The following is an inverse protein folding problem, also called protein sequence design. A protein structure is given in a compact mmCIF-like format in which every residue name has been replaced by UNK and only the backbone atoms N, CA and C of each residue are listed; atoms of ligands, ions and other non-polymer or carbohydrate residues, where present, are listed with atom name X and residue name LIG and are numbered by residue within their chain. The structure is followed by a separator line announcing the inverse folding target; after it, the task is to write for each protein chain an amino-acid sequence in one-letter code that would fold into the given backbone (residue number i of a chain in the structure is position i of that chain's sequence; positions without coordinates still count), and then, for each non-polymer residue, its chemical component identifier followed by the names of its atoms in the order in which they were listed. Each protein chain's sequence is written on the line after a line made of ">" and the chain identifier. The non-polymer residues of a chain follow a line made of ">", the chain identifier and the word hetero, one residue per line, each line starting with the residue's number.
data_IF_128518305419
#
_entry.id   IF_128518305419
#
_cell.length_a   1.000
_cell.length_b   1.000
_cell.length_c   1.000
_cell.angle_alpha   90.00
_cell.angle_beta   90.00
_cell.angle_gamma   90.00
#
_symmetry.space_group_name_H-M   'P 1'
#
loop_
_entity.id
_entity.type
_entity.pdbx_description
1 polymer ?
#
# COMPACT_ATOMS: atom_id res chain seq x y z
N UNK A 1 -37.88 -8.52 15.73
CA UNK A 1 -37.53 -7.05 16.38
C UNK A 1 -36.11 -7.54 16.27
N UNK A 2 -35.15 -7.63 15.40
CA UNK A 2 -33.21 -7.59 15.72
C UNK A 2 -33.83 -6.13 17.08
N UNK A 3 -32.98 -6.65 18.36
CA UNK A 3 -32.54 -5.37 19.35
C UNK A 3 -31.20 -4.57 18.52
N UNK A 4 -31.89 -2.83 18.63
CA UNK A 4 -30.52 -2.31 18.36
C UNK A 4 -29.82 -2.68 19.27
N UNK A 5 -28.51 -3.44 19.22
CA UNK A 5 -27.52 -3.66 20.12
C UNK A 5 -26.75 -2.66 20.04
N UNK A 6 -26.35 -1.91 21.56
CA UNK A 6 -25.97 -0.85 21.77
C UNK A 6 -23.83 -1.06 20.94
N UNK A 7 -23.54 -0.09 20.49
CA UNK A 7 -21.85 -0.42 19.90
C UNK A 7 -21.39 -0.45 20.97
N UNK A 8 -19.93 -1.57 20.95
CA UNK A 8 -19.40 -1.37 22.11
C UNK A 8 -18.44 -0.38 22.13
N UNK A 9 -18.78 0.62 23.04
CA UNK A 9 -17.80 1.58 23.41
C UNK A 9 -16.62 1.49 24.48
N UNK A 10 -15.69 2.44 24.89
CA UNK A 10 -14.71 1.87 25.72
C UNK A 10 -14.73 1.07 27.09
N UNK A 11 -15.79 1.45 27.45
CA UNK A 11 -16.35 1.48 28.77
C UNK A 11 -16.55 -0.42 28.83
N UNK A 12 -17.70 -1.11 27.77
CA UNK A 12 -17.73 -2.22 27.74
C UNK A 12 -17.26 -3.32 26.92
N UNK A 13 -15.34 -2.54 25.96
CA UNK A 13 -14.73 -3.16 25.29
C UNK A 13 -13.71 -3.90 26.24
N UNK A 14 -13.48 -3.60 27.93
CA UNK A 14 -12.85 -4.57 28.71
C UNK A 14 -13.73 -5.48 29.03
N UNK A 15 -15.12 -5.19 29.04
CA UNK A 15 -15.79 -6.61 29.88
C UNK A 15 -16.01 -7.67 28.64
N UNK A 16 -16.05 -6.73 27.46
CA UNK A 16 -16.05 -7.65 26.27
C UNK A 16 -15.05 -8.51 25.88
N UNK A 17 -13.67 -7.90 25.87
CA UNK A 17 -12.39 -8.88 26.14
C UNK A 17 -12.50 -9.91 26.94
N UNK A 18 -12.94 -9.25 28.02
CA UNK A 18 -12.49 -10.19 29.25
C UNK A 18 -13.80 -11.78 28.80
N UNK A 19 -15.02 -11.50 28.12
CA UNK A 19 -15.96 -12.10 28.31
C UNK A 19 -15.20 -13.60 27.06
N UNK A 20 -14.72 -12.65 26.04
CA UNK A 20 -13.85 -13.39 25.02
C UNK A 20 -12.81 -14.04 25.43
N UNK A 21 -12.13 -13.74 27.30
CA UNK A 21 -10.60 -14.18 27.16
C UNK A 21 -9.77 -13.99 26.61
N UNK A 22 -9.98 -12.76 26.15
CA UNK A 22 -8.19 -12.30 25.90
C UNK A 22 -7.89 -11.21 26.70
N UNK A 23 -8.84 -10.78 27.89
CA UNK A 23 -7.83 -10.30 29.06
C UNK A 23 -8.14 -10.87 30.69
N UNK A 24 -7.97 -11.35 31.30
CA UNK A 24 -7.94 -11.47 32.51
C UNK A 24 -8.07 -10.52 33.94
N UNK A 25 -9.42 -10.68 34.79
CA UNK A 25 -10.22 -9.79 35.46
C UNK A 25 -8.48 -9.40 36.38
N UNK A 26 -7.84 -10.00 36.82
CA UNK A 26 -6.79 -9.81 37.53
C UNK A 26 -5.99 -8.62 36.98
N UNK A 27 -5.93 -9.12 36.02
CA UNK A 27 -4.82 -8.04 34.86
C UNK A 27 -5.50 -6.29 34.84
N UNK A 28 -7.01 -6.34 35.13
CA UNK A 28 -7.14 -4.95 35.15
C UNK A 28 -6.89 -4.19 36.57
N UNK A 29 -6.90 -4.87 37.52
CA UNK A 29 -7.26 -4.34 39.23
C UNK A 29 -5.57 -3.96 39.00
N UNK A 30 -4.97 -4.83 38.73
CA UNK A 30 -3.88 -4.42 39.26
C UNK A 30 -2.48 -3.17 38.78
N UNK A 31 -4.20 -2.33 37.70
CA UNK A 31 -3.30 -1.01 37.16
C UNK A 31 -2.23 -1.00 35.75
N UNK A 32 -2.47 -2.10 35.61
CA UNK A 32 -1.16 -2.51 34.63
C UNK A 32 -1.91 -2.18 33.10
N UNK A 33 -3.44 -1.95 32.71
CA UNK A 33 -3.45 -1.91 31.29
C UNK A 33 -3.52 -0.22 30.74
N UNK A 34 -3.05 -0.43 29.48
CA UNK A 34 -3.08 1.09 28.90
C UNK A 34 -3.77 1.10 27.77
N UNK A 35 -4.75 1.74 27.28
CA UNK A 35 -5.49 1.81 26.42
C UNK A 35 -5.46 3.24 25.81
N UNK A 36 -5.03 3.24 24.17
CA UNK A 36 -4.97 4.43 23.45
C UNK A 36 -6.25 4.40 22.32
N UNK A 37 -7.07 5.32 21.85
CA UNK A 37 -7.59 5.33 21.28
C UNK A 37 -7.55 6.38 20.23
N UNK A 38 -7.94 6.17 18.83
CA UNK A 38 -7.75 6.77 17.95
C UNK A 38 -8.91 6.59 16.93
N UNK A 39 -9.43 7.51 16.03
CA UNK A 39 -10.63 7.54 15.00
C UNK A 39 -9.67 8.14 13.72
N UNK A 40 -10.19 7.15 12.46
CA UNK A 40 -10.67 7.45 11.31
C UNK A 40 -11.87 7.10 10.45
N UNK A 41 -11.77 6.39 9.46
CA UNK A 41 -13.01 5.64 9.03
C UNK A 41 -13.28 5.06 9.95
N UNK A 42 -12.42 4.32 10.96
CA UNK A 42 -13.03 3.13 11.92
C UNK A 42 -12.46 3.60 13.05
N UNK A 43 -12.79 2.90 14.26
CA UNK A 43 -12.08 3.30 15.70
C UNK A 43 -10.86 2.40 16.15
N UNK A 44 -10.18 2.54 16.44
CA UNK A 44 -8.87 1.84 17.03
C UNK A 44 -8.34 2.13 18.19
N UNK A 45 -8.50 1.04 18.89
CA UNK A 45 -8.14 0.48 19.79
C UNK A 45 -6.70 -0.25 20.22
N UNK A 46 -5.39 0.44 20.61
CA UNK A 46 -4.38 -0.47 21.31
C UNK A 46 -4.30 -0.71 22.44
N UNK A 47 -4.51 -1.61 23.11
CA UNK A 47 -4.51 -2.18 24.45
C UNK A 47 -3.36 -2.99 24.90
N UNK A 48 -2.68 -2.33 25.83
CA UNK A 48 -1.42 -3.39 25.92
C UNK A 48 -1.61 -3.06 27.58
N UNK A 49 -0.97 -4.48 28.16
CA UNK A 49 -0.82 -5.04 29.31
C UNK A 49 0.39 -5.23 29.80
N UNK A 50 0.64 -4.75 31.12
CA UNK A 50 2.08 -4.65 31.52
C UNK A 50 2.56 -6.33 31.56
N UNK A 51 1.92 -6.75 32.08
CA UNK A 51 2.40 -8.39 32.29
C UNK A 51 1.38 -9.75 31.38
N UNK A 52 1.33 -8.86 30.15
CA UNK A 52 0.13 -9.54 29.41
C UNK A 52 0.41 -9.42 27.61
N UNK A 53 -0.51 -10.56 26.42
CA UNK A 53 -0.67 -9.66 25.64
C UNK A 53 -1.40 -8.32 25.28
N UNK A 54 -0.80 -7.78 23.81
CA UNK A 54 -1.24 -6.52 23.42
C UNK A 54 -2.09 -6.69 22.06
N UNK A 55 -2.82 -6.04 22.15
CA UNK A 55 -4.35 -6.20 21.03
C UNK A 55 -3.94 -5.00 20.65
N UNK A 56 -4.30 -4.73 19.40
CA UNK A 56 -4.81 -4.02 18.53
C UNK A 56 -6.30 -4.51 17.70
N UNK A 57 -6.88 -3.19 17.75
CA UNK A 57 -8.41 -3.69 18.44
C UNK A 57 -9.08 -2.27 16.66
N UNK A 58 -9.94 -3.07 15.93
CA UNK A 58 -10.22 -2.15 14.91
C UNK A 58 -11.54 -2.56 14.71
N UNK A 59 -12.62 -1.65 14.97
CA UNK A 59 -13.93 -1.77 14.85
C UNK A 59 -14.93 -0.66 13.61
N UNK A 60 -15.86 -1.23 13.46
CA UNK A 60 -16.98 -0.54 12.25
C UNK A 60 -17.57 0.81 13.17
N UNK A 61 -17.54 2.04 13.10
CA UNK A 61 -18.25 2.98 12.97
C UNK A 61 -19.85 2.83 12.60
N UNK A 62 -20.63 3.09 13.16
CA UNK A 62 -22.44 2.96 12.66
C UNK A 62 -22.89 3.71 11.51
N UNK A 63 -22.20 4.88 12.22
CA UNK A 63 -22.36 5.67 11.21
C UNK A 63 -21.74 6.12 9.98
N UNK A 64 -20.43 5.47 9.43
CA UNK A 64 -19.44 5.34 8.97
C UNK A 64 -19.94 4.54 7.69
N UNK A 65 -20.36 4.75 6.46
CA UNK A 65 -20.62 3.68 5.49
C UNK A 65 -19.72 2.90 5.33
N UNK A 66 -19.55 1.62 4.69
CA UNK A 66 -18.68 0.68 4.09
C UNK A 66 -17.71 0.26 5.09
N UNK A 67 -17.94 0.53 6.94
CA UNK A 67 -17.18 -0.07 7.76
C UNK A 67 -16.60 -1.67 8.14
N UNK A 68 -18.01 -1.94 7.85
CA UNK A 68 -18.10 -2.91 8.58
C UNK A 68 -17.97 -4.13 7.48
N UNK A 69 -18.43 -3.51 6.13
CA UNK A 69 -17.69 -4.75 4.82
C UNK A 69 -16.26 -4.73 4.58
N UNK A 70 -15.75 -3.23 5.26
CA UNK A 70 -13.85 -3.10 4.81
C UNK A 70 -13.41 -3.94 6.01
N UNK A 71 -14.13 -3.93 7.88
CA UNK A 71 -13.27 -4.69 8.62
C UNK A 71 -13.56 -6.58 8.20
N UNK A 72 -14.83 -6.54 7.56
CA UNK A 72 -14.91 -8.08 7.33
C UNK A 72 -13.99 -8.62 6.08
N UNK A 73 -13.72 -7.77 5.22
CA UNK A 73 -13.01 -8.08 4.20
C UNK A 73 -11.19 -8.41 5.22
N UNK A 74 -10.78 -7.85 5.96
CA UNK A 74 -10.00 -7.82 6.28
C UNK A 74 -9.19 -9.15 6.99
N UNK A 75 -10.38 -9.12 7.75
CA UNK A 75 -10.66 -10.57 8.57
C UNK A 75 -10.75 -11.73 8.14
N UNK A 76 -10.86 -11.57 6.73
CA UNK A 76 -11.18 -12.95 5.45
C UNK A 76 -9.67 -13.12 5.03
N UNK A 77 -8.85 -11.91 4.83
CA UNK A 77 -7.48 -12.11 4.58
C UNK A 77 -6.79 -12.44 6.00
N UNK A 78 -7.23 -12.09 7.12
CA UNK A 78 -6.46 -12.93 8.37
C UNK A 78 -6.85 -14.63 8.47
N UNK A 79 -8.21 -14.87 8.49
CA UNK A 79 -8.87 -16.15 8.25
C UNK A 79 -8.10 -17.05 7.65
N UNK A 80 -7.98 -16.71 6.10
CA UNK A 80 -7.46 -17.41 5.05
C UNK A 80 -5.98 -17.72 5.51
N UNK A 81 -5.23 -16.27 5.87
CA UNK A 81 -3.90 -16.81 5.95
C UNK A 81 -3.58 -17.77 7.14
N UNK A 82 -4.20 -17.38 8.15
CA UNK A 82 -4.10 -18.54 9.62
C UNK A 82 -4.78 -19.65 9.45
N UNK A 83 -5.86 -20.20 8.17
CA UNK A 83 -6.63 -21.27 8.35
C UNK A 83 -6.36 -21.92 6.97
N UNK A 84 -5.23 -21.76 6.13
CA UNK A 84 -4.36 -22.47 5.32
C UNK A 84 -3.27 -22.51 4.70
N UNK A 85 -2.63 -23.27 5.36
CA UNK A 85 -0.96 -23.38 5.62
C UNK A 85 -0.49 -23.22 4.06
N UNK A 86 -1.31 -23.19 2.75
CA UNK A 86 -0.77 -22.65 1.53
C UNK A 86 -0.72 -20.91 1.33
N UNK A 87 -0.73 -20.57 2.46
CA UNK A 87 -1.41 -19.37 2.42
C UNK A 87 -0.01 -18.40 3.46
N UNK A 88 0.72 -19.04 3.92
CA UNK A 88 1.58 -19.05 4.57
C UNK A 88 2.39 -17.92 4.45
N UNK A 89 2.86 -17.79 3.25
CA UNK A 89 3.71 -16.62 2.96
C UNK A 89 3.27 -15.15 3.67
N UNK A 90 1.68 -15.54 3.27
CA UNK A 90 0.92 -13.77 3.67
C UNK A 90 0.56 -14.55 5.24
N UNK A 91 0.85 -15.43 5.74
CA UNK A 91 0.51 -15.35 7.34
C UNK A 91 2.07 -14.64 7.98
N UNK A 92 3.01 -15.28 7.51
CA UNK A 92 4.18 -14.71 7.61
C UNK A 92 4.77 -13.12 7.59
N UNK A 93 3.53 -12.53 6.88
CA UNK A 93 3.72 -10.82 6.96
C UNK A 93 2.56 -10.43 7.54
N UNK A 94 1.92 -11.21 8.38
CA UNK A 94 0.81 -10.57 9.13
C UNK A 94 0.86 -10.63 10.74
N UNK A 95 0.33 -9.71 11.38
CA UNK A 95 -0.31 -9.96 12.44
C UNK A 95 -0.62 -10.94 13.29
N UNK A 96 -0.50 -11.36 14.62
CA UNK A 96 -1.02 -12.75 14.99
C UNK A 96 -3.02 -13.03 14.91
N UNK A 97 -3.71 -13.37 14.25
CA UNK A 97 -5.13 -13.26 14.16
C UNK A 97 -5.52 -13.88 15.35
N UNK A 98 -6.24 -12.69 16.12
CA UNK A 98 -7.04 -13.57 17.11
C UNK A 98 -8.97 -13.63 17.12
N UNK A 99 -9.56 -12.52 16.62
CA UNK A 99 -10.77 -12.80 16.81
C UNK A 99 -11.52 -12.03 15.43
N UNK A 100 -12.37 -12.65 14.95
CA UNK A 100 -13.31 -10.89 13.93
C UNK A 100 -14.58 -11.74 14.82
N UNK A 101 -15.41 -10.92 15.45
CA UNK A 101 -16.57 -10.78 15.47
C UNK A 101 -17.91 -9.66 14.60
N UNK A 102 -18.56 -10.66 13.38
CA UNK A 102 -19.14 -10.27 12.19
C UNK A 102 -20.72 -8.85 12.69
N UNK A 103 -21.25 -9.56 14.25
CA UNK A 103 -22.17 -8.63 14.64
C UNK A 103 -21.57 -7.39 15.12
N UNK A 104 -20.23 -7.59 16.18
CA UNK A 104 -20.22 -6.30 16.54
C UNK A 104 -19.15 -5.31 15.66
N UNK A 105 -19.21 -6.07 14.10
CA UNK A 105 -17.71 -4.88 13.18
C UNK A 105 -16.55 -4.98 14.18
N UNK A 106 -16.02 -5.73 14.92
CA UNK A 106 -14.60 -5.67 15.43
C UNK A 106 -13.60 -7.30 14.80
N UNK A 107 -12.23 -6.32 14.44
CA UNK A 107 -11.23 -7.21 14.33
C UNK A 107 -10.38 -6.96 15.41
N UNK A 108 -9.65 -8.19 16.17
CA UNK A 108 -8.72 -8.41 16.72
C UNK A 108 -7.61 -8.71 16.62
N UNK A 109 -6.65 -8.49 16.52
CA UNK A 109 -4.96 -9.07 16.27
C UNK A 109 -3.99 -8.68 17.37
N UNK A 110 -2.93 -8.76 17.63
CA UNK A 110 -2.01 -8.78 18.20
C UNK A 110 -1.28 -7.41 17.94
N UNK A 111 -0.89 -6.43 18.76
CA UNK A 111 -0.17 -5.63 18.63
C UNK A 111 0.99 -5.94 18.34
N UNK A 112 1.61 -5.00 17.43
CA UNK A 112 2.42 -5.53 17.36
C UNK A 112 3.99 -4.36 17.90
N UNK A 113 4.82 -5.10 18.46
CA UNK A 113 5.21 -4.76 19.92
C UNK A 113 6.40 -3.63 19.16
N UNK A 114 6.31 -2.24 20.06
CA UNK A 114 7.85 -1.75 19.86
C UNK A 114 7.86 -1.33 17.86
N UNK A 115 7.18 -1.20 16.96
CA UNK A 115 7.32 -1.37 15.61
C UNK A 115 7.29 0.02 14.69
N UNK A 116 7.82 0.11 13.84
CA UNK A 116 7.90 1.87 13.08
C UNK A 116 7.16 1.59 11.41
N UNK A 117 6.80 2.29 10.94
CA UNK A 117 6.62 2.25 9.72
C UNK A 117 7.85 2.46 8.63
N UNK A 118 7.44 1.71 7.60
CA UNK A 118 8.95 1.93 6.46
C UNK A 118 9.00 3.19 6.33
N UNK A 119 7.72 4.56 5.80
CA UNK A 119 7.91 5.58 6.21
C UNK A 119 8.56 6.57 7.15
N UNK A 120 8.89 6.03 8.14
CA UNK A 120 9.26 6.61 9.35
C UNK A 120 10.65 5.87 9.66
N UNK A 121 11.35 5.14 8.79
CA UNK A 121 12.75 4.50 9.04
C UNK A 121 13.02 4.91 7.68
N UNK A 122 12.63 5.28 6.85
CA UNK A 122 13.20 5.78 5.17
C UNK A 122 13.38 7.49 5.96
N UNK A 123 12.54 8.10 6.53
CA UNK A 123 12.89 9.26 6.89
C UNK A 123 13.72 9.44 7.46
N UNK A 124 14.12 8.76 8.84
CA UNK A 124 14.84 8.70 9.82
C UNK A 124 16.33 8.72 9.02
N UNK A 125 16.54 7.29 8.47
CA UNK A 125 17.76 7.05 7.75
C UNK A 125 18.43 8.29 6.59
N UNK A 126 17.31 9.24 6.04
CA UNK A 126 17.58 10.08 5.26
C UNK A 126 17.85 9.08 3.61
N UNK A 127 17.81 8.19 3.64
CA UNK A 127 18.03 6.81 2.88
C UNK A 127 16.69 5.63 2.35
N UNK A 128 16.77 5.08 1.33
CA UNK A 128 16.77 3.82 0.99
C UNK A 128 18.20 2.39 0.93
N UNK A 129 17.63 1.93 2.36
CA UNK A 129 18.32 0.57 1.85
C UNK A 129 18.20 -0.36 1.08
N UNK A 130 19.27 -0.68 0.25
CA UNK A 130 18.55 -1.42 -0.51
C UNK A 130 18.37 -3.05 -0.21
N UNK A 131 19.18 -3.57 0.62
CA UNK A 131 18.48 -5.08 1.38
C UNK A 131 17.31 -5.01 1.52
N UNK A 132 16.67 -3.71 2.50
CA UNK A 132 15.37 -3.52 2.75
C UNK A 132 13.99 -3.45 1.58
N UNK A 133 15.01 -2.76 0.29
CA UNK A 133 13.93 -2.54 -0.39
C UNK A 133 14.07 -4.37 -1.40
N UNK A 134 14.94 -5.06 -1.44
CA UNK A 134 15.22 -6.51 -2.04
C UNK A 134 14.06 -7.42 -1.27
N UNK A 135 14.03 -7.37 0.42
CA UNK A 135 12.92 -7.92 1.10
C UNK A 135 12.03 -7.69 0.88
N UNK A 136 11.58 -6.19 0.67
CA UNK A 136 10.30 -6.01 0.29
C UNK A 136 9.52 -6.81 -1.55
N UNK A 137 10.37 -6.39 -1.94
CA UNK A 137 10.17 -7.43 -3.40
C UNK A 137 9.86 -9.08 -3.36
N UNK A 138 10.60 -9.27 -2.62
CA UNK A 138 10.90 -10.87 -2.01
C UNK A 138 8.94 -10.97 -1.44
N UNK A 139 8.80 -9.68 -0.21
CA UNK A 139 7.49 -10.58 0.21
C UNK A 139 6.61 -10.39 -0.75
N UNK A 140 6.41 -9.13 -1.21
CA UNK A 140 5.59 -8.51 -2.31
C UNK A 140 4.91 -10.17 -3.63
N UNK A 141 6.02 -10.54 -4.02
CA UNK A 141 6.32 -11.41 -4.50
C UNK A 141 5.54 -12.95 -4.10
N UNK A 142 6.10 -13.10 -3.13
CA UNK A 142 5.40 -14.41 -1.92
C UNK A 142 4.04 -14.09 -1.80
N UNK A 143 3.52 -13.20 -1.65
CA UNK A 143 1.55 -13.21 -1.33
C UNK A 143 0.99 -13.67 -2.79
N UNK A 144 1.86 -12.49 -3.80
CA UNK A 144 0.97 -12.85 -5.15
C UNK A 144 1.23 -13.73 -5.84
N UNK A 145 1.85 -14.55 -5.18
CA UNK A 145 2.02 -16.36 -5.47
C UNK A 145 0.99 -17.04 -5.17
N UNK A 146 -0.04 -16.33 -4.49
CA UNK A 146 -1.41 -16.84 -4.39
C UNK A 146 -2.30 -16.47 -5.28
N UNK A 147 -2.46 -17.70 -6.18
CA UNK A 147 -3.09 -17.31 -7.69
C UNK A 147 -4.77 -18.10 -7.26
N UNK A 148 -5.97 -16.75 -8.11
CA UNK A 148 -6.91 -17.29 -8.28
C UNK A 148 -7.45 -17.93 -9.56
N UNK A 149 -8.07 -18.78 -9.89
CA UNK A 149 -8.61 -19.29 -11.26
C UNK A 149 -9.77 -18.11 -11.75
N UNK A 150 -9.63 -17.19 -12.36
CA UNK A 150 -10.39 -16.04 -13.13
C UNK A 150 -12.38 -16.82 -13.49
N UNK A 151 -13.12 -15.95 -12.65
CA UNK A 151 -14.83 -16.28 -12.74
C UNK A 151 -14.98 -17.50 -11.57
N UNK A 152 -14.10 -18.15 -10.92
CA UNK A 152 -14.38 -19.19 -9.86
C UNK A 152 -15.28 -17.90 -8.75
N UNK A 153 -16.09 -19.11 -8.31
CA UNK A 153 -17.01 -18.56 -7.12
C UNK A 153 -15.55 -18.10 -5.81
N UNK A 154 -15.19 -16.43 -6.19
CA UNK A 154 -14.18 -16.28 -4.64
C UNK A 154 -15.45 -15.60 -3.54
N UNK A 155 -14.92 -15.59 -2.18
CA UNK A 155 -15.33 -14.80 -1.26
C UNK A 155 -16.05 -13.67 -1.90
N UNK A 156 -17.37 -13.14 -1.51
CA UNK A 156 -18.31 -12.12 -2.20
C UNK A 156 -17.75 -10.73 -1.27
N UNK A 157 -17.00 -11.16 0.03
CA UNK A 157 -16.60 -9.82 0.02
C UNK A 157 -14.99 -9.10 -0.77
N UNK A 158 -14.53 -9.50 -1.60
CA UNK A 158 -13.62 -9.18 -2.72
C UNK A 158 -14.65 -8.45 -3.70
N UNK A 159 -14.60 -7.43 -4.41
CA UNK A 159 -15.39 -6.78 -5.03
C UNK A 159 -14.10 -7.16 -6.57
N UNK A 160 -13.33 -7.20 -7.08
CA UNK A 160 -12.74 -7.91 -7.84
C UNK A 160 -12.64 -6.15 -8.96
N UNK A 161 -13.13 -5.53 -8.67
CA UNK A 161 -12.93 -4.18 -9.16
C UNK A 161 -11.46 -3.40 -9.39
N UNK A 162 -11.11 -2.49 -10.90
CA UNK A 162 -9.94 -2.07 -10.61
C UNK A 162 -9.74 -0.56 -10.10
N UNK A 163 -8.81 -0.17 -9.65
CA UNK A 163 -8.96 1.59 -8.74
C UNK A 163 -10.16 2.49 -9.88
N UNK A 164 -10.34 3.18 -8.86
CA UNK A 164 -11.37 4.44 -9.58
C UNK A 164 -10.46 5.20 -10.13
N UNK A 165 -9.45 5.45 -9.97
CA UNK A 165 -8.48 6.33 -11.00
C UNK A 165 -8.55 5.53 -12.67
N UNK A 166 -8.57 4.83 -12.79
CA UNK A 166 -8.44 3.93 -13.67
C UNK A 166 -9.55 4.04 -14.51
N UNK A 167 -10.92 4.36 -14.11
CA UNK A 167 -12.30 4.69 -14.38
C UNK A 167 -12.41 6.25 -14.77
N UNK A 168 -11.34 7.15 -14.60
CA UNK A 168 -11.78 8.59 -14.09
C UNK A 168 -12.76 9.04 -14.73
N UNK A 169 -11.88 8.91 -16.55
CA UNK A 169 -12.63 9.43 -17.88
C UNK A 169 -13.91 9.01 -18.17
N UNK A 170 -14.04 7.91 -17.82
CA UNK A 170 -15.51 7.44 -18.07
C UNK A 170 -16.77 6.81 -17.43
N UNK A 171 -16.43 5.88 -16.14
CA UNK A 171 -17.62 5.60 -15.25
C UNK A 171 -17.43 5.65 -14.08
N UNK A 172 -16.18 6.27 -13.69
CA UNK A 172 -15.83 6.52 -12.14
C UNK A 172 -17.09 7.23 -11.49
N UNK A 173 -17.63 6.34 -10.43
CA UNK A 173 -18.74 7.10 -9.16
C UNK A 173 -17.60 8.30 -8.73
N UNK A 174 -17.70 9.50 -8.85
CA UNK A 174 -16.93 10.09 -7.85
C UNK A 174 -17.70 10.91 -7.04
N UNK A 175 -18.82 10.81 -7.26
CA UNK A 175 -19.83 11.50 -6.21
C UNK A 175 -20.29 11.13 -4.84
N UNK A 176 -19.43 10.40 -4.25
CA UNK A 176 -19.61 9.76 -3.06
C UNK A 176 -17.91 10.19 -2.36
N UNK A 177 -17.13 10.76 -3.18
CA UNK A 177 -15.68 11.06 -2.47
C UNK A 177 -15.57 12.35 -2.46
N UNK A 178 -14.94 12.56 -1.11
CA UNK A 178 -14.97 13.77 -0.39
C UNK A 178 -13.97 15.02 -1.46
N UNK A 179 -14.89 16.07 -1.84
CA UNK A 179 -13.85 16.79 -2.54
C UNK A 179 -14.00 18.80 -1.93
N UNK A 180 -12.81 18.83 -1.72
CA UNK A 180 -12.71 20.04 -1.50
C UNK A 180 -11.90 21.21 -2.91
N UNK A 181 -12.00 22.14 -2.24
CA UNK A 181 -11.88 22.87 -3.76
C UNK A 181 -10.49 22.42 -4.67
N UNK A 182 -9.29 22.31 -3.67
CA UNK A 182 -8.07 21.87 -4.01
C UNK A 182 -8.14 20.38 -4.59
N UNK A 183 -8.69 19.47 -4.29
CA UNK A 183 -9.08 17.89 -4.84
C UNK A 183 -10.12 18.09 -5.93
N UNK A 184 -11.26 19.49 -6.20
CA UNK A 184 -11.73 19.07 -7.23
C UNK A 184 -10.76 19.63 -8.30
N UNK A 185 -10.18 21.04 -8.49
CA UNK A 185 -8.95 21.22 -8.76
C UNK A 185 -8.01 20.83 -9.86
N UNK A 186 -8.17 19.56 -8.92
CA UNK A 186 -6.78 18.66 -8.75
C UNK A 186 -7.31 17.48 -9.79
N UNK A 187 -8.80 17.04 -9.94
CA UNK A 187 -9.50 16.28 -10.72
C UNK A 187 -9.47 17.05 -12.17
N UNK A 188 -10.16 18.39 -11.88
CA UNK A 188 -10.03 19.23 -13.44
C UNK A 188 -8.57 18.62 -13.95
N UNK A 189 -7.75 19.37 -13.32
CA UNK A 189 -6.44 18.55 -14.11
C UNK A 189 -6.16 17.66 -14.57
N UNK A 190 -6.30 16.36 -14.32
CA UNK A 190 -6.33 15.03 -14.60
C UNK A 190 -7.20 14.86 -15.52
N UNK A 191 -8.27 15.66 -15.63
CA UNK A 191 -9.75 15.04 -16.80
C UNK A 191 -9.32 15.86 -17.71
N UNK A 192 -8.40 17.41 -17.34
CA UNK A 192 -8.03 18.01 -18.99
C UNK A 192 -6.98 17.38 -19.48
N UNK A 193 -6.33 16.10 -19.03
CA UNK A 193 -4.65 16.21 -19.32
C UNK A 193 -4.87 15.61 -20.61
N UNK A 194 -4.06 15.56 -21.82
CA UNK A 194 -4.08 15.10 -23.04
C UNK A 194 -3.93 13.51 -23.06
N UNK A 195 -4.37 13.09 -23.29
CA UNK A 195 -4.16 11.06 -23.71
C UNK A 195 -4.70 10.47 -22.32
N UNK A 196 -4.14 11.47 -21.24
CA UNK A 196 -4.67 10.53 -19.73
C UNK A 196 -5.86 9.81 -19.57
N UNK A 197 -7.34 9.62 -20.57
CA UNK A 197 -7.98 9.29 -20.41
C UNK A 197 -8.04 7.93 -21.45
N UNK A 198 -7.37 7.78 -22.73
CA UNK A 198 -7.39 6.55 -22.75
C UNK A 198 -6.14 5.53 -22.33
N UNK A 199 -5.25 5.91 -21.57
CA UNK A 199 -3.88 5.74 -21.17
C UNK A 199 -4.81 4.84 -19.65
N UNK A 200 -5.37 5.16 -19.04
CA UNK A 200 -5.90 5.15 -17.76
C UNK A 200 -7.01 3.70 -18.24
N UNK A 201 -7.79 3.87 -19.69
CA UNK A 201 -8.70 3.22 -19.76
C UNK A 201 -7.91 1.91 -20.18
N UNK A 202 -6.42 2.21 -20.82
CA UNK A 202 -5.96 0.90 -21.87
C UNK A 202 -5.31 -0.16 -20.19
N UNK A 203 -4.97 0.50 -19.10
CA UNK A 203 -4.46 -0.05 -17.94
C UNK A 203 -5.91 -0.86 -17.08
N UNK A 204 -7.08 -0.08 -16.71
CA UNK A 204 -8.20 -0.99 -16.64
C UNK A 204 -8.60 -1.65 -17.77
N UNK A 205 -8.97 -1.80 -19.10
CA UNK A 205 -9.36 -2.80 -19.77
C UNK A 205 -8.09 -4.01 -19.74
N UNK A 206 -7.04 -3.72 -19.63
CA UNK A 206 -6.31 -5.08 -18.83
C UNK A 206 -6.04 -5.47 -17.40
N UNK A 207 -7.12 -5.10 -16.67
CA UNK A 207 -6.79 -5.28 -15.31
C UNK A 207 -6.72 -6.68 -15.33
N UNK A 208 -6.05 -7.21 -14.50
CA UNK A 208 -6.30 -8.93 -14.06
C UNK A 208 -7.19 -8.99 -12.72
N UNK A 209 -7.86 -10.27 -12.29
CA UNK A 209 -8.21 -10.90 -11.81
C UNK A 209 -7.92 -12.19 -11.09
N UNK A 210 -6.75 -12.36 -10.94
CA UNK A 210 -6.05 -13.24 -10.69
C UNK A 210 -5.03 -13.96 -9.53
N UNK A 211 -4.95 -12.70 -8.56
CA UNK A 211 -4.23 -12.75 -7.63
C UNK A 211 -4.65 -11.72 -6.44
N UNK A 212 -4.37 -12.46 -4.97
CA UNK A 212 -4.49 -10.99 -3.68
C UNK A 212 -3.77 -10.24 -3.61
N UNK A 213 -4.36 -9.07 -3.92
CA UNK A 213 -3.87 -7.70 -3.87
C UNK A 213 -4.08 -7.04 -2.27
N UNK A 214 -3.54 -6.26 -1.91
CA UNK A 214 -3.33 -5.28 -1.05
C UNK A 214 -4.42 -4.02 -1.53
N UNK A 215 -4.31 -3.32 -2.46
CA UNK A 215 -5.01 -2.10 -3.04
C UNK A 215 -4.55 -1.11 -2.50
N UNK A 216 -3.89 -1.02 -1.36
CA UNK A 216 -3.23 0.21 -0.32
C UNK A 216 -2.09 -0.14 -0.02
N UNK A 217 -1.39 -0.67 -1.31
CA UNK A 217 0.24 -0.79 -0.76
C UNK A 217 1.14 0.21 -1.13
N UNK A 218 1.57 0.20 0.63
CA UNK A 218 2.38 1.62 0.64
C UNK A 218 3.46 1.50 2.02
N UNK A 219 4.06 2.51 2.18
CA UNK A 219 4.82 2.31 3.01
C UNK A 219 4.61 2.51 4.58
N UNK A 220 3.35 3.37 4.80
CA UNK A 220 2.78 3.39 5.77
C UNK A 220 2.46 1.79 6.41
N UNK A 221 1.60 1.18 6.02
CA UNK A 221 1.12 -0.13 5.78
C UNK A 221 2.55 -1.19 6.17
N UNK A 222 3.47 -1.12 6.25
CA UNK A 222 4.79 -1.61 6.19
C UNK A 222 5.40 -1.37 7.41
N UNK A 223 5.27 -2.48 8.22
CA UNK A 223 5.95 -2.28 9.55
C UNK A 223 7.39 -3.27 9.63
N UNK A 224 8.14 -2.44 10.71
CA UNK A 224 9.41 -3.64 10.78
C UNK A 224 9.58 -3.03 12.75
N UNK A 225 9.76 -4.56 13.33
CA UNK A 225 9.70 -4.74 14.77
C UNK A 225 10.61 -5.79 14.82
N UNK A 226 11.41 -5.54 15.83
CA UNK A 226 11.32 -4.69 17.11
C UNK A 226 12.18 -3.73 16.43
N UNK A 227 12.09 -2.16 16.83
CA UNK A 227 12.83 -1.16 17.22
C UNK A 227 14.52 -1.30 17.51
N UNK A 228 14.38 -2.34 18.63
CA UNK A 228 15.78 -2.00 19.13
C UNK A 228 16.83 -3.14 18.40
N UNK A 229 16.12 -4.01 17.06
CA UNK A 229 16.98 -4.87 16.54
C UNK A 229 17.88 -4.22 15.78
N UNK A 230 18.68 -4.82 15.34
CA UNK A 230 19.03 -4.42 13.82
C UNK A 230 18.09 -4.66 12.39
N UNK A 231 18.37 -3.57 11.36
CA UNK A 231 17.44 -3.34 10.29
C UNK A 231 17.28 -4.84 9.70
N UNK A 232 18.13 -5.45 9.41
CA UNK A 232 18.33 -7.01 9.06
C UNK A 232 17.62 -7.97 9.88
N UNK A 233 17.71 -7.68 10.76
CA UNK A 233 16.94 -9.25 11.63
C UNK A 233 15.72 -8.97 11.94
N UNK A 234 14.85 -7.42 11.99
CA UNK A 234 13.52 -6.68 12.37
C UNK A 234 12.47 -7.40 11.44
N UNK A 235 11.33 -8.17 12.26
CA UNK A 235 10.34 -8.93 11.13
C UNK A 235 9.77 -7.87 10.65
N UNK A 236 9.44 -7.88 8.91
CA UNK A 236 8.49 -7.04 8.02
C UNK A 236 7.17 -7.60 8.27
N UNK A 237 6.31 -6.92 8.70
CA UNK A 237 4.86 -6.90 8.95
C UNK A 237 3.93 -6.27 7.62
N UNK A 238 2.90 -6.47 6.81
CA UNK A 238 2.06 -5.79 6.54
C UNK A 238 0.78 -5.66 6.75
N UNK A 239 0.55 -4.46 7.02
CA UNK A 239 -1.05 -4.12 8.05
C UNK A 239 -2.34 -3.51 7.09
N UNK A 240 -3.79 -3.46 7.32
CA UNK A 240 -4.43 -2.87 7.05
C UNK A 240 -4.90 -2.94 5.55
N UNK A 241 -4.98 -4.63 5.84
CA UNK A 241 -5.74 -5.34 4.48
C UNK A 241 -7.22 -5.05 4.29
N UNK A 242 -7.38 -3.76 4.93
CA UNK A 242 -9.09 -3.38 4.69
C UNK A 242 -9.39 -2.98 2.84
N UNK A 243 -8.76 -2.74 2.17
CA UNK A 243 -9.14 -2.71 0.85
C UNK A 243 -8.41 -4.01 0.17
N UNK A 244 -8.09 -4.92 0.76
CA UNK A 244 -7.54 -6.56 0.02
C UNK A 244 -8.80 -6.93 -1.01
N UNK A 245 -7.93 -7.29 -2.49
CA UNK A 245 -9.06 -7.56 -3.41
C UNK A 245 -8.23 -8.82 -4.30
N UNK A 246 -9.30 -9.27 -5.17
CA UNK A 246 -8.68 -10.48 -6.41
C UNK A 246 -8.37 -9.16 -7.31
N UNK A 247 -7.25 -8.82 -7.56
CA UNK A 247 -6.99 -8.11 -8.60
C UNK A 247 -5.46 -8.23 -9.11
N UNK A 248 -5.00 -7.28 -10.02
CA UNK A 248 -3.28 -6.91 -10.66
C UNK A 248 -2.17 -7.17 -9.73
N UNK A 249 -1.78 -7.92 -9.48
CA UNK A 249 -0.27 -7.57 -8.82
C UNK A 249 0.70 -6.45 -9.34
N UNK A 250 0.57 -5.88 -10.09
CA UNK A 250 0.80 -4.81 -10.82
C UNK A 250 0.53 -3.59 -10.23
N UNK A 251 -0.73 -3.34 -9.46
CA UNK A 251 -1.13 -2.38 -8.66
C UNK A 251 -0.35 -2.39 -7.51
N UNK A 252 -0.44 -3.17 -6.66
CA UNK A 252 0.63 -2.87 -5.52
C UNK A 252 2.05 -3.02 -6.00
N UNK A 253 3.00 -3.22 -6.83
CA UNK A 253 4.48 -3.50 -6.63
C UNK A 253 4.34 -1.63 -7.85
N UNK A 254 3.33 -1.10 -8.60
CA UNK A 254 3.43 -0.02 -9.03
C UNK A 254 3.25 0.51 -8.07
N UNK A 255 2.41 0.78 -6.92
CA UNK A 255 2.55 1.25 -5.57
C UNK A 255 3.30 1.35 -4.58
N UNK A 256 3.90 0.09 -4.71
CA UNK A 256 5.42 0.60 -3.72
C UNK A 256 6.21 1.30 -4.25
N UNK A 257 7.01 0.90 -6.03
CA UNK A 257 7.50 1.83 -6.60
C UNK A 257 7.13 3.35 -6.85
N UNK A 258 6.05 4.18 -6.58
CA UNK A 258 5.45 4.79 -6.54
C UNK A 258 5.52 5.26 -5.13
N UNK A 259 6.08 5.16 -3.98
CA UNK A 259 6.28 4.59 -2.52
C UNK A 259 7.49 5.63 -2.72
N UNK A 260 8.51 5.23 -3.41
CA UNK A 260 10.04 5.27 -3.50
C UNK A 260 10.51 6.89 -4.15
N UNK A 261 9.33 7.05 -5.47
CA UNK A 261 9.26 8.00 -6.22
C UNK A 261 8.68 8.91 -5.10
N UNK A 262 7.55 8.97 -4.83
CA UNK A 262 7.51 10.13 -3.24
C UNK A 262 7.92 10.55 -2.38
N UNK A 263 8.66 9.70 -2.00
CA UNK A 263 9.99 10.08 -1.10
C UNK A 263 11.14 11.21 -1.74
N UNK A 264 11.46 10.57 -2.98
CA UNK A 264 12.03 11.87 -3.55
C UNK A 264 11.62 12.84 -4.07
N UNK A 265 10.17 13.17 -4.23
CA UNK A 265 9.23 14.31 -4.78
C UNK A 265 9.02 15.21 -3.13
N UNK A 266 9.14 14.23 -2.49
CA UNK A 266 8.69 15.02 -0.95
C UNK A 266 10.03 15.70 -0.36
N UNK A 267 11.09 15.36 -1.02
CA UNK A 267 12.60 15.92 -0.58
C UNK A 267 12.56 17.44 -1.03
N UNK A 268 11.81 18.01 -2.64
CA UNK A 268 12.56 18.71 -2.96
C UNK A 268 12.02 19.76 -2.56
N UNK A 269 12.68 20.97 -2.76
CA UNK A 269 12.35 22.30 -2.12
C UNK A 269 10.95 23.22 -2.61
N UNK A 270 10.38 24.00 -2.06
CA UNK A 270 9.38 25.22 -2.81
C UNK A 270 10.31 25.64 -3.74
N UNK A 271 10.32 25.67 -5.22
CA UNK A 271 10.58 26.29 -6.35
C UNK A 271 9.86 25.99 -7.73
N UNK A 272 9.65 27.29 -7.98
CA UNK A 272 9.22 27.15 -9.50
C UNK A 272 9.66 26.37 -10.54
N UNK A 273 10.99 26.76 -11.18
CA UNK A 273 11.67 26.23 -11.78
C UNK A 273 12.05 24.32 -11.38
N UNK A 274 11.83 24.05 -12.95
CA UNK A 274 12.18 22.34 -12.49
C UNK A 274 13.27 22.17 -12.72
N UNK A 275 14.25 22.61 -12.77
CA UNK A 275 15.48 21.82 -12.93
C UNK A 275 16.07 22.32 -11.11
N UNK A 276 15.65 23.53 -11.03
CA UNK A 276 16.25 23.94 -9.08
C UNK A 276 15.59 22.82 -8.29
N UNK A 277 14.05 22.62 -8.49
CA UNK A 277 13.72 21.49 -7.79
C UNK A 277 14.57 20.21 -7.40
N UNK A 278 14.63 19.97 -8.92
CA UNK A 278 15.21 18.48 -9.18
C UNK A 278 16.70 18.94 -8.26
N UNK A 279 17.63 19.49 -8.55
CA UNK A 279 18.85 19.91 -8.32
C UNK A 279 19.17 19.98 -6.58
N UNK A 280 17.54 20.70 -6.31
CA UNK A 280 17.39 20.74 -4.52
C UNK A 280 17.02 19.88 -3.73
N UNK A 281 16.92 18.95 -4.02
CA UNK A 281 16.43 17.58 -4.08
C UNK A 281 17.05 16.57 -2.22
N UNK A 282 16.85 16.93 -1.10
CA UNK A 282 17.51 16.90 -0.24
C UNK A 282 18.02 14.99 0.22
N UNK A 283 17.24 14.28 -0.81
CA UNK A 283 17.40 13.21 -1.03
C UNK A 283 17.48 13.28 -2.96
N UNK A 284 18.82 12.66 -2.86
CA UNK A 284 18.97 12.99 -4.62
C UNK A 284 18.65 11.41 -5.15
N UNK A 285 17.99 11.81 -6.61
CA UNK A 285 17.20 10.41 -7.11
C UNK A 285 18.06 9.22 -7.26
N UNK A 286 19.40 10.09 -7.54
CA UNK A 286 20.51 8.63 -7.74
C UNK A 286 20.56 7.96 -6.52
N UNK A 287 20.53 8.04 -5.29
CA UNK A 287 20.12 7.45 -3.55
C UNK A 287 18.98 6.52 -3.93
N UNK A 288 18.03 6.72 -4.71
CA UNK A 288 16.79 6.21 -4.44
C UNK A 288 16.39 5.15 -5.51
N UNK A 289 17.29 5.61 -6.45
CA UNK A 289 17.53 4.11 -7.53
C UNK A 289 17.89 3.05 -7.49
N UNK A 290 19.43 2.61 -6.59
CA UNK A 290 19.64 1.15 -6.25
C UNK A 290 18.40 0.62 -5.65
N UNK A 291 17.67 1.30 -4.41
CA UNK A 291 16.26 0.73 -3.72
C UNK A 291 15.19 -0.12 -4.78
N UNK A 292 15.08 0.66 -5.61
CA UNK A 292 13.90 0.87 -6.66
C UNK A 292 14.47 -0.65 -7.46
N UNK A 293 15.65 -0.49 -8.34
CA UNK A 293 16.23 -1.57 -8.90
C UNK A 293 16.35 -2.82 -7.73
N UNK A 294 16.54 -3.04 -6.95
CA UNK A 294 16.36 -4.26 -5.83
C UNK A 294 15.22 -4.38 -5.35
N UNK A 295 14.70 -3.80 -5.23
CA UNK A 295 13.23 -3.75 -4.67
C UNK A 295 12.68 -4.72 -6.61
N UNK A 296 12.66 -4.49 -7.71
CA UNK A 296 12.38 -5.03 -8.88
C UNK A 296 12.67 -6.00 -9.15
N UNK A 297 14.48 -6.58 -8.79
CA UNK A 297 14.89 -7.37 -9.22
C UNK A 297 14.68 -8.35 -8.22
N UNK A 298 14.68 -8.71 -7.30
CA UNK A 298 14.14 -9.48 -5.57
C UNK A 298 12.61 -9.91 -6.20
N UNK A 299 11.52 -9.09 -6.50
CA UNK A 299 10.63 -9.32 -6.85
C UNK A 299 10.39 -9.97 -7.83
N UNK A 300 10.79 -9.31 -9.42
CA UNK A 300 10.65 -10.56 -10.37
C UNK A 300 11.11 -11.80 -10.48
N UNK A 301 12.74 -12.22 -10.01
CA UNK A 301 13.68 -13.18 -9.74
C UNK A 301 12.43 -14.08 -8.78
N UNK A 302 12.00 -13.61 -7.66
CA UNK A 302 10.84 -14.28 -7.01
C UNK A 302 9.66 -14.56 -7.59
N UNK A 303 9.22 -13.96 -8.72
CA UNK A 303 8.01 -14.53 -9.49
C UNK A 303 7.93 -15.40 -10.56
N UNK A 304 7.65 -16.54 -10.57
CA UNK A 304 7.43 -17.56 -11.55
C UNK A 304 6.67 -16.90 -12.57
N UNK A 305 5.31 -16.05 -12.05
CA UNK A 305 4.04 -15.73 -13.21
C UNK A 305 4.61 -14.99 -13.63
N UNK A 306 6.07 -13.89 -13.67
CA UNK A 306 6.11 -12.89 -14.14
C UNK A 306 7.28 -12.39 -14.65
N UNK A 307 8.34 -13.52 -14.39
CA UNK A 307 9.50 -13.54 -14.87
C UNK A 307 9.68 -13.88 -16.14
N UNK A 308 9.25 -14.66 -16.66
CA UNK A 308 9.23 -14.85 -18.58
C UNK A 308 8.92 -13.68 -19.15
N UNK A 309 7.71 -12.74 -18.58
CA UNK A 309 7.91 -11.64 -19.13
C UNK A 309 8.25 -10.53 -18.47
N UNK A 310 9.05 -10.51 -17.68
CA UNK A 310 9.61 -9.50 -16.86
C UNK A 310 9.62 -7.89 -17.89
N UNK A 311 9.80 -7.37 -19.18
CA UNK A 311 9.43 -6.45 -19.41
C UNK A 311 8.15 -5.59 -19.66
N UNK A 312 7.42 -6.70 -19.89
CA UNK A 312 5.56 -6.38 -20.16
C UNK A 312 5.53 -6.33 -18.78
N UNK A 313 5.59 -7.30 -17.74
CA UNK A 313 4.84 -6.64 -16.13
C UNK A 313 5.46 -5.09 -15.79
N UNK A 314 6.91 -5.02 -16.02
CA UNK A 314 7.38 -3.33 -15.55
C UNK A 314 6.86 -2.40 -16.31
N UNK A 315 6.30 -2.71 -17.87
CA UNK A 315 5.92 -1.37 -18.03
C UNK A 315 4.45 -1.34 -17.82
N UNK A 316 3.34 -2.70 -17.01
CA UNK A 316 2.55 -2.17 -16.69
C UNK A 316 2.54 -1.59 -15.41
N UNK A 317 3.58 -2.17 -14.60
CA UNK A 317 3.89 -1.58 -13.16
C UNK A 317 4.20 -0.12 -13.37
N UNK A 318 5.02 0.45 -14.70
CA UNK A 318 4.79 1.71 -14.65
C UNK A 318 3.70 2.65 -14.73
N UNK A 319 2.58 1.82 -15.53
CA UNK A 319 1.28 2.40 -15.60
C UNK A 319 0.54 2.29 -14.45
N UNK A 320 0.47 1.62 -13.72
CA UNK A 320 0.08 1.44 -12.12
C UNK A 320 0.42 2.46 -11.44
N UNK A 321 1.88 2.81 -11.49
CA UNK A 321 2.65 3.34 -10.80
C UNK A 321 2.11 5.13 -10.71
N UNK A 322 2.05 5.28 -11.96
CA UNK A 322 1.47 6.77 -12.86
C UNK A 322 0.04 6.64 -11.98
N UNK A 323 -0.94 6.20 -11.95
CA UNK A 323 -2.00 5.77 -11.89
C UNK A 323 -2.51 6.04 -10.14
N UNK A 324 -1.83 5.05 -9.41
CA UNK A 324 -1.22 5.40 -7.64
C UNK A 324 -0.95 6.71 -7.06
N UNK A 325 -0.17 7.26 -7.75
CA UNK A 325 0.97 8.56 -8.48
C UNK A 325 -0.78 9.56 -8.04
N UNK A 326 -1.62 9.79 -8.91
CA UNK A 326 -2.77 10.27 -9.10
C UNK A 326 -3.65 10.38 -7.85
N UNK A 327 -3.57 8.82 -7.59
CA UNK A 327 -4.64 9.00 -6.12
C UNK A 327 -3.97 9.32 -4.86
N UNK A 328 -2.56 9.32 -4.79
CA UNK A 328 -1.68 9.91 -3.53
C UNK A 328 -1.92 11.66 -3.55
N UNK A 329 -1.56 12.06 -4.92
CA UNK A 329 -1.95 13.78 -5.47
C UNK A 329 -3.53 14.08 -4.88
N UNK A 330 -4.75 13.17 -5.10
CA UNK A 330 -6.15 13.37 -4.53
C UNK A 330 -5.91 13.27 -3.14
N UNK A 331 -5.86 11.86 -2.31
CA UNK A 331 -5.83 12.07 -1.29
C UNK A 331 -5.15 13.40 -0.31
N UNK A 332 -4.29 13.72 -0.61
CA UNK A 332 -3.23 14.88 -0.09
C UNK A 332 -3.98 15.72 0.07
N UNK A 333 -4.92 16.22 -0.86
CA UNK A 333 -5.76 17.40 -1.76
C UNK A 333 -7.00 17.58 -0.82
N UNK A 334 -7.59 16.00 -0.39
CA UNK A 334 -8.84 15.82 -0.44
C UNK A 334 -9.19 16.61 1.04
N UNK A 335 -8.13 17.00 2.12
CA UNK A 335 -8.73 17.97 3.20
C UNK A 335 -8.62 19.17 3.06
N UNK A 336 -7.78 19.60 1.73
CA UNK A 336 -6.98 21.38 1.78
C UNK A 336 -8.17 22.18 1.58
N UNK A 337 -8.06 23.39 1.34
CA UNK A 337 -8.92 24.25 0.40
C UNK A 337 -7.68 24.67 -0.30
N UNK A 338 -6.17 24.88 0.13
CA UNK A 338 -5.04 25.36 -1.06
C UNK A 338 -4.79 24.16 -1.39
N UNK A 339 -4.41 24.13 -2.63
CA UNK A 339 -3.40 22.86 -3.71
C UNK A 339 -2.20 22.98 -3.22
N UNK A 340 -1.67 21.87 -2.91
CA UNK A 340 -0.17 21.40 -1.92
C UNK A 340 0.45 21.64 -3.20
N UNK A 341 1.66 22.08 -3.43
CA UNK A 341 2.91 21.94 -4.68
C UNK A 341 2.67 20.77 -4.45
N UNK A 342 3.64 19.28 -3.81
CA UNK A 342 3.83 18.56 -3.77
C UNK A 342 2.68 17.30 -4.31
N UNK A 343 1.46 17.55 -4.26
CA UNK A 343 0.30 16.94 -4.89
C UNK A 343 -0.07 17.74 -6.47
N UNK A 344 0.67 18.58 -6.60
CA UNK A 344 0.66 18.89 -8.34
C UNK A 344 1.80 18.54 -8.78
N UNK A 345 3.07 18.39 -8.29
CA UNK A 345 4.28 17.92 -8.67
C UNK A 345 3.95 16.45 -9.15
N UNK A 346 3.44 15.36 -7.85
CA UNK A 346 2.63 13.83 -8.33
C UNK A 346 1.96 13.83 -9.19
N UNK A 347 0.84 14.50 -9.60
CA UNK A 347 0.08 14.81 -10.53
C UNK A 347 1.02 14.78 -12.07
N UNK A 348 1.92 15.50 -12.17
CA UNK A 348 2.70 16.21 -13.41
C UNK A 348 3.32 14.98 -13.39
N UNK A 349 4.17 14.52 -12.84
CA UNK A 349 5.08 13.35 -12.90
C UNK A 349 4.30 12.29 -13.02
N UNK A 350 3.36 12.39 -12.57
CA UNK A 350 2.02 10.41 -12.93
C UNK A 350 2.04 11.45 -15.09
N UNK A 351 1.58 12.07 -15.06
CA UNK A 351 1.23 12.72 -16.64
C UNK A 351 2.29 12.08 -17.33
N UNK A 352 3.37 12.99 -16.93
CA UNK A 352 5.06 12.50 -17.76
C UNK A 352 5.50 11.28 -17.95
N UNK A 353 5.47 10.35 -16.88
CA UNK A 353 4.96 9.24 -17.26
C UNK A 353 4.29 8.54 -17.96
N UNK A 354 3.31 8.67 -17.68
CA UNK A 354 2.46 7.92 -19.09
C UNK A 354 2.57 8.25 -20.32
N UNK A 355 3.09 9.75 -20.82
CA UNK A 355 3.18 10.30 -21.91
C UNK A 355 4.31 9.45 -22.29
N UNK A 356 5.58 8.80 -21.42
CA UNK A 356 6.26 8.18 -21.86
C UNK A 356 6.96 7.16 -21.01
N UNK A 357 6.22 5.83 -21.08
CA UNK A 357 6.68 4.77 -19.84
C UNK A 357 8.02 3.80 -20.23
N UNK A 358 8.34 4.41 -21.49
CA UNK A 358 9.72 3.18 -21.86
C UNK A 358 10.47 4.21 -21.01
N UNK A 359 10.63 5.58 -21.45
CA UNK A 359 12.09 6.40 -20.96
C UNK A 359 11.97 5.91 -19.15
N UNK A 360 10.56 5.68 -18.51
CA UNK A 360 10.82 5.56 -17.01
C UNK A 360 11.72 5.18 -16.40
N UNK A 361 11.74 3.42 -17.02
CA UNK A 361 12.25 2.22 -16.32
C UNK A 361 14.08 2.36 -16.46
N UNK A 362 14.04 3.66 -16.91
CA UNK A 362 15.65 3.26 -16.81
C UNK A 362 15.77 5.09 -16.45
N UNK A 363 14.92 6.08 -16.63
CA UNK A 363 15.54 7.07 -16.23
C UNK A 363 15.08 7.72 -14.87
N UNK A 364 13.88 7.42 -14.46
CA UNK A 364 13.61 7.38 -13.35
C UNK A 364 13.48 5.91 -12.11
N UNK A 365 13.48 5.11 -12.77
CA UNK A 365 13.42 4.05 -11.60
C UNK A 365 15.19 3.41 -11.33
N UNK A 366 15.84 3.46 -12.24
CA UNK A 366 17.07 2.94 -12.45
C UNK A 366 16.94 1.53 -12.97
N UNK A 367 16.19 0.92 -13.02
CA UNK A 367 15.71 -0.36 -13.71
C UNK A 367 16.67 -0.50 -15.16
N UNK A 368 17.64 -0.95 -15.24
CA UNK A 368 18.52 -1.33 -16.15
C UNK A 368 18.13 -3.12 -16.92
N UNK A 369 17.70 -3.36 -18.32
CA UNK A 369 17.61 -4.41 -18.86
C UNK A 369 18.80 -4.93 -18.69
N UNK A 370 19.59 -6.25 -18.58
CA UNK A 370 20.60 -6.74 -18.64
C UNK A 370 20.78 -6.91 -19.62
N UNK A 371 20.17 -7.45 -20.74
CA UNK A 371 20.37 -7.61 -21.83
C UNK A 371 20.87 -6.89 -23.53
N UNK A 372 19.68 -4.88 -22.98
CA UNK A 372 20.38 -3.73 -23.43
C UNK A 372 21.61 -3.46 -23.59
N UNK A 373 22.14 -3.45 -22.52
CA UNK A 373 23.30 -2.95 -21.99
C UNK A 373 24.44 -3.99 -22.74
N UNK A 374 24.43 -5.24 -22.87
CA UNK A 374 25.25 -6.06 -23.55
C UNK A 374 25.17 -5.95 -25.26
N UNK A 375 24.28 -5.20 -26.46
CA UNK A 375 23.79 -4.93 -27.43
C UNK A 375 24.64 -3.52 -27.54
N UNK A 376 24.13 -2.65 -26.44
CA UNK A 376 25.34 -1.78 -26.44
C UNK A 376 26.78 -1.87 -26.37
N UNK A 377 26.97 -2.51 -25.27
CA UNK A 377 28.42 -2.92 -25.33
C UNK A 377 29.02 -3.33 -26.57
N UNK A 378 28.49 -4.29 -26.80
CA UNK A 378 29.34 -4.73 -28.52
C UNK A 378 28.94 -3.84 -29.15
N UNK A 379 27.86 -2.85 -30.27
CA UNK A 379 27.76 -1.82 -30.93
C UNK A 379 28.55 -0.77 -30.70
N UNK A 380 28.81 -0.11 -29.25
CA UNK A 380 29.77 0.90 -28.54
C UNK A 380 31.66 0.40 -29.22
N UNK A 381 31.47 -1.15 -28.77
CA UNK A 381 32.78 -1.69 -29.45
C UNK A 381 32.79 -1.74 -30.96
N UNK A 382 32.37 -2.22 -31.26
CA UNK A 382 31.57 -2.51 -33.04
C UNK A 382 32.21 -0.85 -33.60
N UNK A 383 31.54 0.09 -33.30
CA UNK A 383 32.30 1.31 -33.84
C UNK A 383 33.03 2.48 -33.38
N UNK A 384 34.04 1.64 -32.35
CA UNK A 384 34.95 1.84 -31.98
C UNK A 384 36.32 1.37 -32.40
N UNK A 385 36.12 0.22 -33.14
CA UNK A 385 36.69 -0.76 -33.93
C UNK A 385 36.76 -0.56 -35.33
#
# INVERSE_FOLDING_TARGET
>A
MAGRMDPIVTRNLIRYLTGKGLIDRAGIVDGGMVLTMSRSRNRFVMLKQRNGPAYFIKQAIETEPGTRETIAREAEVYRGAFGDERLRPLRDLLPQFRLHDAEQGILINDLIPDSETLTAVHRKLGTCPVDLAARLGTALSAYHAIRFVEGAPQAALFPQQSPWILRLHGEADVSGMRRSPAASALLDILLAAPGAGAMLGELRDGWKRDTLIHTDMRWENCLLAPRGDALADRRLYIIDWELADIGDAAWDVGSMLQSYLAFWIGSMPAASDPAALFAGATVPLASVQPAIAAFWAAYITASDAYRGDAPGFLKRCIGMLAARMMVTAFERSAWSQTTDPIAILLAQTALNILADPDRVAEELLGIVDPAAHVLDRVLNQAIAA
#
